data_IF_821742399277
#
_entry.id   IF_821742399277
#
_cell.length_a   1.000
_cell.length_b   1.000
_cell.length_c   1.000
_cell.angle_alpha   90.00
_cell.angle_beta   90.00
_cell.angle_gamma   90.00
#
_symmetry.space_group_name_H-M   'P 1'
#
loop_
_entity.id
_entity.type
_entity.pdbx_description
1 polymer ?
#
# COMPACT_ATOMS: atom_id res chain seq x y z
N UNK A 1 23.15 -13.14 5.04
CA UNK A 1 22.17 -13.90 3.86
C UNK A 1 23.28 -13.70 2.99
N UNK A 2 24.22 -14.63 2.07
CA UNK A 2 24.33 -14.50 0.92
C UNK A 2 23.35 -14.41 -0.47
N UNK A 3 22.97 -13.47 -0.46
CA UNK A 3 22.26 -12.81 -1.58
C UNK A 3 23.57 -13.23 -3.25
N UNK A 4 23.38 -13.60 -3.33
CA UNK A 4 24.52 -14.12 -4.99
C UNK A 4 23.86 -15.17 -5.73
N UNK A 5 23.51 -15.16 -6.49
CA UNK A 5 23.46 -15.65 -7.33
C UNK A 5 22.72 -15.02 -8.77
N UNK A 6 24.02 -14.27 -9.81
CA UNK A 6 23.28 -13.53 -10.57
C UNK A 6 22.62 -14.80 -12.32
N UNK A 7 21.76 -13.37 -12.33
CA UNK A 7 20.36 -14.30 -13.34
C UNK A 7 20.92 -13.82 -14.84
N UNK A 8 20.56 -14.66 -15.81
CA UNK A 8 20.80 -13.97 -17.28
C UNK A 8 19.10 -13.48 -17.70
N UNK A 9 19.02 -12.39 -18.37
CA UNK A 9 18.40 -11.52 -18.61
C UNK A 9 18.31 -10.87 -20.22
N UNK A 10 17.35 -11.44 -21.15
CA UNK A 10 17.73 -10.95 -22.97
C UNK A 10 19.21 -11.07 -22.99
N UNK A 11 20.09 -12.13 -22.31
CA UNK A 11 21.65 -12.44 -22.65
C UNK A 11 22.19 -10.83 -22.16
N UNK A 12 22.11 -10.17 -21.16
CA UNK A 12 22.45 -8.93 -19.88
C UNK A 12 22.71 -10.43 -18.55
N UNK A 13 24.05 -9.94 -18.07
CA UNK A 13 24.00 -10.46 -16.97
C UNK A 13 23.53 -9.64 -15.90
N UNK A 14 22.36 -9.96 -15.25
CA UNK A 14 21.89 -9.00 -13.89
C UNK A 14 22.00 -9.69 -12.70
N UNK A 15 23.11 -8.84 -11.61
CA UNK A 15 23.32 -9.12 -10.70
C UNK A 15 21.68 -8.85 -9.32
N UNK A 16 21.53 -9.93 -8.51
CA UNK A 16 20.77 -9.93 -7.89
C UNK A 16 19.56 -11.05 -7.74
N UNK A 17 18.99 -11.07 -6.84
CA UNK A 17 18.08 -12.44 -6.40
C UNK A 17 16.46 -11.70 -7.58
N UNK A 18 16.13 -12.49 -8.06
CA UNK A 18 14.74 -12.36 -8.50
C UNK A 18 14.09 -11.88 -7.79
N UNK A 19 13.08 -10.77 -7.56
CA UNK A 19 11.74 -11.00 -6.64
C UNK A 19 10.58 -10.35 -7.40
N UNK A 20 9.31 -10.22 -6.86
CA UNK A 20 8.36 -10.33 -6.71
C UNK A 20 8.05 -9.25 -5.90
N UNK A 21 7.45 -7.79 -5.96
CA UNK A 21 6.72 -7.39 -5.13
C UNK A 21 5.25 -7.08 -5.22
N UNK A 22 4.51 -7.14 -4.33
CA UNK A 22 2.84 -7.34 -4.74
C UNK A 22 2.21 -6.76 -3.45
N UNK A 23 1.71 -5.88 -3.80
CA UNK A 23 1.21 -4.58 -3.08
C UNK A 23 -0.72 -4.44 -3.72
N UNK A 24 -1.28 -4.82 -2.46
CA UNK A 24 -3.14 -4.80 -3.18
C UNK A 24 -3.26 -3.88 -2.37
N UNK A 25 -4.53 -3.44 -2.36
CA UNK A 25 -5.84 -2.36 -1.30
C UNK A 25 -7.20 -2.54 -1.92
N UNK A 26 -7.97 -2.47 -0.89
CA UNK A 26 -9.41 -2.68 -0.59
C UNK A 26 -9.61 -1.45 -0.60
N UNK A 27 -10.82 -1.04 -1.61
CA UNK A 27 -10.94 0.84 -1.43
C UNK A 27 -12.35 0.10 -1.32
N UNK A 28 -13.15 -0.72 -1.26
CA UNK A 28 -14.64 -1.17 -1.14
C UNK A 28 -14.95 -2.39 -1.66
N UNK A 29 -16.17 -2.56 -1.37
CA UNK A 29 -17.26 -4.21 -1.50
C UNK A 29 -18.74 -3.38 -1.63
N UNK A 30 -18.31 -4.28 -3.37
CA UNK A 30 -19.19 -3.92 -4.47
C UNK A 30 -20.47 -4.82 -4.57
N UNK A 31 -21.88 -4.47 -3.94
CA UNK A 31 -23.13 -5.54 -3.55
C UNK A 31 -23.79 -5.28 -4.60
N UNK A 32 -24.57 -6.21 -5.32
CA UNK A 32 -25.38 -6.18 -6.30
C UNK A 32 -26.43 -6.56 -5.92
N UNK A 33 -27.44 -6.82 -7.42
CA UNK A 33 -28.52 -7.51 -7.21
C UNK A 33 -28.27 -8.83 -7.11
N UNK A 34 -27.67 -9.63 -8.05
CA UNK A 34 -26.59 -10.83 -7.88
C UNK A 34 -25.64 -11.56 -7.34
N UNK A 35 -25.43 -12.54 -6.82
CA UNK A 35 -24.38 -12.81 -5.70
C UNK A 35 -22.53 -12.99 -7.05
N UNK A 36 -23.26 -13.54 -8.18
CA UNK A 36 -22.02 -13.53 -8.87
C UNK A 36 -21.48 -12.22 -9.72
N UNK A 37 -22.19 -11.02 -9.96
CA UNK A 37 -21.66 -9.94 -9.51
C UNK A 37 -21.18 -9.16 -9.30
N UNK A 38 -20.78 -9.43 -6.98
CA UNK A 38 -20.65 -9.02 -6.40
C UNK A 38 -19.39 -8.66 -6.42
N UNK A 39 -18.21 -7.50 -5.74
CA UNK A 39 -17.17 -7.23 -6.69
C UNK A 39 -16.58 -6.43 -5.72
N UNK A 40 -15.26 -5.99 -5.76
CA UNK A 40 -14.32 -5.18 -4.67
C UNK A 40 -13.83 -3.49 -5.79
N UNK A 41 -14.17 -2.89 -5.43
CA UNK A 41 -12.73 -1.52 -5.54
C UNK A 41 -11.94 -2.07 -5.00
N UNK A 42 -10.90 -2.03 -5.55
CA UNK A 42 -9.42 -1.97 -5.39
C UNK A 42 -8.01 -2.02 -6.12
N UNK A 43 -6.70 -1.66 -5.52
CA UNK A 43 -5.90 -1.25 -6.27
C UNK A 43 -4.80 -2.49 -6.28
N UNK A 44 -4.11 -2.23 -7.23
CA UNK A 44 -2.98 -3.52 -6.76
C UNK A 44 -2.04 -3.50 -8.27
N UNK A 45 -0.68 -3.48 -7.75
CA UNK A 45 0.36 -3.46 -8.39
C UNK A 45 1.74 -4.56 -8.40
N UNK A 46 2.16 -4.77 -9.24
CA UNK A 46 3.15 -6.63 -9.18
C UNK A 46 4.36 -5.65 -9.99
N UNK A 47 5.64 -5.26 -8.80
CA UNK A 47 6.84 -5.14 -9.46
C UNK A 47 7.85 -6.05 -9.51
N UNK A 48 8.39 -6.57 -10.60
CA UNK A 48 9.54 -7.65 -11.08
C UNK A 48 10.67 -6.77 -11.30
N UNK A 49 11.51 -7.79 -10.46
CA UNK A 49 13.05 -7.03 -10.42
C UNK A 49 14.18 -7.99 -10.08
N UNK A 50 15.53 -7.44 -9.58
CA UNK A 50 16.18 -7.88 -8.69
C UNK A 50 16.69 -7.28 -7.80
N UNK A 51 16.58 -7.33 -6.30
CA UNK A 51 17.24 -7.48 -5.16
C UNK A 51 18.55 -7.61 -4.80
N UNK A 52 19.46 -6.42 -4.24
CA UNK A 52 20.64 -6.22 -3.77
C UNK A 52 20.46 -5.97 -2.79
N UNK A 53 21.92 -6.32 -1.99
CA UNK A 53 22.05 -5.69 -0.06
C UNK A 53 22.81 -4.40 -0.40
N UNK A 54 21.95 -3.30 0.63
CA UNK A 54 23.28 -1.95 0.04
C UNK A 54 24.19 -2.86 1.01
N UNK A 55 25.68 -2.27 0.29
CA UNK A 55 26.73 -2.20 1.47
C UNK A 55 27.44 -1.40 1.75
N UNK A 56 27.19 0.10 1.01
CA UNK A 56 27.94 1.72 1.92
C UNK A 56 27.02 1.62 2.91
N UNK A 57 27.81 2.21 4.40
CA UNK A 57 26.88 2.81 4.92
C UNK A 57 26.47 4.31 5.21
N UNK A 58 26.63 5.09 3.81
CA UNK A 58 25.84 6.29 3.92
C UNK A 58 24.75 5.91 2.76
N UNK A 59 24.75 5.14 1.71
CA UNK A 59 23.42 4.41 0.83
C UNK A 59 22.63 3.74 1.74
N UNK A 60 22.88 3.15 3.17
CA UNK A 60 22.31 2.61 4.07
C UNK A 60 21.59 3.87 5.38
N UNK A 61 22.42 4.15 5.73
CA UNK A 61 21.24 5.82 6.29
C UNK A 61 20.65 6.65 5.78
N UNK A 62 20.38 6.88 4.55
CA UNK A 62 20.08 7.34 3.69
C UNK A 62 18.67 6.18 2.56
N UNK A 63 19.18 5.49 2.94
CA UNK A 63 17.88 4.30 2.83
C UNK A 63 16.75 4.12 4.28
N UNK A 64 17.61 3.72 5.56
CA UNK A 64 16.90 4.05 6.51
C UNK A 64 16.08 5.56 7.02
N UNK A 65 16.71 6.28 6.60
CA UNK A 65 15.88 7.39 6.63
C UNK A 65 14.91 7.49 5.54
N UNK A 66 15.18 7.18 4.57
CA UNK A 66 13.53 7.21 3.58
C UNK A 66 12.33 6.24 4.26
N UNK A 67 13.11 4.98 4.41
CA UNK A 67 11.82 3.89 5.12
C UNK A 67 11.61 4.28 5.92
N UNK A 68 12.12 5.18 7.06
CA UNK A 68 11.27 5.57 8.42
C UNK A 68 10.45 6.99 7.91
N UNK A 69 10.75 7.96 7.42
CA UNK A 69 10.26 8.98 7.21
C UNK A 69 8.79 8.18 5.85
N UNK A 70 8.82 7.04 5.31
CA UNK A 70 7.83 6.39 4.43
C UNK A 70 7.18 6.08 5.68
N UNK A 71 6.79 5.01 6.58
CA UNK A 71 6.28 5.12 7.55
C UNK A 71 5.57 5.85 8.38
N UNK A 72 6.37 7.01 8.93
CA UNK A 72 5.53 7.79 9.73
C UNK A 72 6.22 9.09 8.78
N UNK A 73 5.61 10.03 8.51
CA UNK A 73 6.12 11.37 7.60
C UNK A 73 6.92 12.18 8.55
N UNK A 74 8.16 12.32 8.57
CA UNK A 74 9.09 13.01 8.98
C UNK A 74 9.55 12.74 10.56
N UNK A 75 9.42 11.18 10.67
CA UNK A 75 10.00 10.42 11.97
C UNK A 75 11.42 10.41 12.27
N UNK A 76 12.09 10.23 11.21
CA UNK A 76 13.94 10.02 11.37
C UNK A 76 14.34 10.94 12.10
N UNK A 77 14.20 12.99 11.89
CA UNK A 77 14.78 13.50 12.12
C UNK A 77 13.63 14.11 14.26
N UNK A 78 12.95 12.96 14.47
CA UNK A 78 12.22 12.81 15.55
C UNK A 78 12.46 11.74 16.20
N UNK A 79 13.82 11.36 15.83
CA UNK A 79 14.31 10.02 17.02
C UNK A 79 15.93 9.94 16.70
N UNK A 80 16.02 9.64 18.08
CA UNK A 80 17.70 9.10 18.66
C UNK A 80 18.53 9.27 16.93
N UNK A 81 19.48 9.91 16.88
CA UNK A 81 20.73 9.62 15.71
C UNK A 81 22.32 10.32 15.74
N UNK A 82 22.76 10.14 15.02
CA UNK A 82 22.86 8.39 14.29
C UNK A 82 22.53 6.97 15.16
N UNK A 83 22.06 6.26 14.06
CA UNK A 83 21.99 4.77 14.67
C UNK A 83 23.24 4.23 14.91
N UNK A 84 23.08 3.50 16.21
CA UNK A 84 24.31 2.72 16.65
C UNK A 84 25.04 2.10 15.69
N UNK A 85 26.20 1.49 15.41
CA UNK A 85 26.98 0.83 15.21
C UNK A 85 26.35 -0.88 14.94
N UNK A 86 25.90 -1.13 15.98
CA UNK A 86 25.37 -2.36 16.38
C UNK A 86 24.17 -2.57 15.33
N UNK A 87 23.16 -1.32 15.41
CA UNK A 87 21.87 -1.58 14.54
C UNK A 87 22.65 -1.78 12.94
N UNK A 88 23.46 -0.83 12.99
CA UNK A 88 23.87 -0.65 11.36
C UNK A 88 24.51 -2.09 10.76
N UNK A 89 25.23 -2.96 12.21
CA UNK A 89 25.65 -4.38 11.58
C UNK A 89 24.71 -5.42 11.64
N UNK A 90 23.29 -5.18 12.25
CA UNK A 90 22.59 -5.97 12.39
C UNK A 90 21.31 -6.64 11.74
N UNK A 91 20.99 -4.93 10.61
CA UNK A 91 20.06 -4.61 10.01
C UNK A 91 20.51 -4.57 8.47
N UNK A 92 19.61 -5.29 7.26
CA UNK A 92 20.13 -5.40 6.04
C UNK A 92 19.08 -4.78 5.23
N UNK A 93 19.42 -3.87 4.29
CA UNK A 93 18.78 -3.24 3.33
C UNK A 93 18.60 -3.97 1.89
N UNK A 94 17.63 -3.90 1.36
CA UNK A 94 17.44 -4.27 -0.41
C UNK A 94 16.75 -3.42 -0.62
N UNK A 95 17.82 -3.47 -1.96
CA UNK A 95 17.53 -2.19 -2.75
C UNK A 95 17.08 -3.00 -4.12
N UNK A 96 15.90 -2.67 -4.70
CA UNK A 96 15.06 -3.46 -5.66
C UNK A 96 15.28 -2.65 -7.27
N UNK A 97 15.85 -3.27 -8.12
CA UNK A 97 16.05 -2.71 -9.13
C UNK A 97 14.91 -3.41 -10.22
N UNK A 98 13.75 -2.46 -10.32
CA UNK A 98 12.07 -2.73 -10.90
C UNK A 98 12.76 -2.89 -12.55
N UNK A 99 12.26 -4.05 -13.31
CA UNK A 99 12.60 -4.52 -14.54
C UNK A 99 11.18 -4.17 -15.39
N UNK A 100 9.99 -4.85 -14.44
CA UNK A 100 8.83 -4.63 -15.52
C UNK A 100 7.83 -4.79 -14.27
N UNK A 101 6.53 -3.75 -14.33
CA UNK A 101 5.59 -3.44 -13.30
C UNK A 101 3.83 -3.28 -14.07
N UNK A 102 2.84 -4.35 -13.78
CA UNK A 102 1.92 -3.94 -13.94
C UNK A 102 0.85 -3.69 -13.04
N UNK A 103 -0.28 -3.11 -12.65
CA UNK A 103 -0.83 -2.60 -11.70
C UNK A 103 -2.33 -2.66 -12.34
N UNK A 104 -3.22 -2.86 -11.64
CA UNK A 104 -4.48 -2.73 -11.58
C UNK A 104 -5.61 -2.20 -10.82
N UNK A 105 -6.52 -1.28 -11.37
CA UNK A 105 -8.08 -0.58 -10.34
C UNK A 105 -8.85 -1.24 -10.81
N UNK A 106 -9.66 -0.96 -10.14
CA UNK A 106 -10.50 -1.67 -10.17
C UNK A 106 -11.78 -0.52 -9.10
N UNK A 107 -12.40 -0.07 -9.99
CA UNK A 107 -13.67 1.29 -9.34
C UNK A 107 -14.73 1.64 -9.55
N UNK A 108 -15.79 1.86 -8.69
CA UNK A 108 -16.94 2.62 -8.96
C UNK A 108 -18.30 1.69 -8.82
N UNK A 109 -19.18 1.80 -9.37
CA UNK A 109 -20.56 1.64 -8.67
C UNK A 109 -20.97 0.26 -8.85
N UNK A 110 -22.20 -0.49 -8.41
CA UNK A 110 -22.75 -1.95 -8.95
C UNK A 110 -23.07 -1.85 -10.48
N UNK A 111 -23.08 -3.08 -11.13
CA UNK A 111 -23.67 -3.20 -12.44
C UNK A 111 -24.18 -4.38 -12.70
N UNK A 112 -25.26 -4.60 -12.69
CA UNK A 112 -26.03 -5.85 -12.77
C UNK A 112 -26.91 -6.04 -14.12
N UNK A 113 -27.15 -6.94 -14.66
CA UNK A 113 -27.68 -7.49 -15.46
C UNK A 113 -28.95 -6.81 -15.87
N UNK A 114 -28.96 -6.93 -16.64
CA UNK A 114 -30.25 -5.94 -17.83
C UNK A 114 -31.91 -6.70 -17.21
N UNK A 115 -31.66 -8.00 -17.38
CA UNK A 115 -32.98 -8.74 -16.77
C UNK A 115 -33.03 -8.50 -14.95
N UNK A 116 -32.21 -8.82 -14.15
CA UNK A 116 -32.21 -8.42 -12.87
C UNK A 116 -32.64 -7.14 -12.42
N UNK A 117 -31.97 -6.04 -13.26
CA UNK A 117 -32.32 -4.52 -13.15
C UNK A 117 -34.35 -4.33 -13.71
N UNK A 118 -34.33 -5.02 -14.52
CA UNK A 118 -35.92 -5.17 -14.53
C UNK A 118 -36.96 -6.11 -14.24
N UNK A 119 -36.34 -7.04 -12.93
CA UNK A 119 -37.19 -7.51 -12.16
C UNK A 119 -37.19 -6.42 -10.85
N UNK A 120 -38.71 -5.56 -11.07
CA UNK A 120 -38.87 -5.22 -9.96
C UNK A 120 -39.19 -5.71 -8.67
N UNK A 121 -39.54 -7.33 -8.35
CA UNK A 121 -39.66 -7.57 -6.92
C UNK A 121 -38.06 -7.96 -6.58
N UNK A 122 -37.44 -8.66 -7.39
CA UNK A 122 -35.73 -8.54 -6.90
C UNK A 122 -35.50 -7.13 -6.43
N UNK A 123 -35.45 -5.96 -7.34
CA UNK A 123 -34.70 -4.66 -7.32
C UNK A 123 -35.61 -4.12 -6.12
N UNK A 124 -36.63 -4.54 -5.20
CA UNK A 124 -37.55 -4.14 -4.37
C UNK A 124 -37.24 -4.86 -3.39
N UNK A 125 -37.28 -5.48 -2.95
CA UNK A 125 -36.11 -6.77 -2.35
C UNK A 125 -34.33 -6.55 -1.48
N UNK A 126 -33.75 -6.25 -2.65
CA UNK A 126 -32.37 -6.24 -3.04
C UNK A 126 -31.76 -5.05 -2.84
N UNK A 127 -31.14 -4.68 -1.67
CA UNK A 127 -30.20 -3.31 -1.47
C UNK A 127 -28.79 -3.78 -2.32
N UNK A 128 -28.76 -2.44 -3.10
CA UNK A 128 -27.07 -2.59 -3.95
C UNK A 128 -26.62 -1.24 -3.85
N UNK A 129 -25.27 -1.30 -3.24
CA UNK A 129 -24.50 -0.06 -3.07
C UNK A 129 -23.34 -0.45 -2.88
N UNK A 130 -22.39 0.43 -2.70
CA UNK A 130 -20.64 0.29 -2.53
C UNK A 130 -20.25 0.64 -1.01
N UNK A 131 -19.67 -0.36 -0.22
CA UNK A 131 -19.32 0.18 0.80
C UNK A 131 -17.86 0.43 0.96
N UNK A 132 -17.84 1.51 0.79
CA UNK A 132 -16.05 2.21 0.91
C UNK A 132 -15.62 1.55 2.11
N UNK A 133 -14.65 0.92 2.36
CA UNK A 133 -13.25 -0.15 3.25
C UNK A 133 -12.48 1.00 2.84
N UNK A 134 -11.42 1.10 4.19
CA UNK A 134 -10.31 2.11 4.41
C UNK A 134 -9.81 1.53 5.68
N UNK A 135 -8.16 1.85 5.92
CA UNK A 135 -7.64 1.64 7.12
C UNK A 135 -7.68 3.16 7.97
N UNK A 136 -7.59 2.79 8.84
CA UNK A 136 -7.72 4.16 10.01
C UNK A 136 -6.50 3.79 10.94
N UNK A 137 -5.90 5.04 11.12
CA UNK A 137 -4.68 5.52 12.39
C UNK A 137 -5.74 5.34 13.26
N UNK A 138 -5.40 5.35 14.42
CA UNK A 138 -6.02 5.20 16.00
C UNK A 138 -5.22 6.42 16.62
N UNK A 139 -6.06 6.94 17.61
CA UNK A 139 -5.08 7.82 18.59
C UNK A 139 -3.81 7.08 18.98
N UNK A 140 -2.92 8.04 19.17
CA UNK A 140 -1.52 7.79 19.88
C UNK A 140 -1.66 7.18 21.24
N UNK A 141 -1.20 6.04 21.69
CA UNK A 141 -1.31 5.28 23.13
C UNK A 141 0.59 5.60 23.39
N UNK A 142 0.52 6.19 24.47
CA UNK A 142 1.88 6.90 24.95
C UNK A 142 2.93 5.26 25.50
N UNK A 143 4.13 5.34 25.08
CA UNK A 143 4.67 4.28 25.94
C UNK A 143 4.81 4.01 27.29
N UNK A 144 5.30 3.27 28.06
CA UNK A 144 5.29 3.27 29.30
C UNK A 144 6.34 3.99 30.25
N UNK A 145 7.70 4.78 29.26
CA UNK A 145 8.08 5.35 29.92
C UNK A 145 8.02 6.94 28.65
N UNK A 146 7.41 6.99 28.05
CA UNK A 146 7.09 8.40 27.61
C UNK A 146 6.74 9.49 28.79
N UNK A 147 7.09 10.48 28.63
CA UNK A 147 7.03 11.85 29.41
C UNK A 147 6.59 12.83 28.45
N UNK A 148 6.26 12.74 27.38
CA UNK A 148 6.56 13.82 26.36
C UNK A 148 4.93 13.88 25.71
N UNK A 149 4.44 15.06 25.45
CA UNK A 149 3.15 15.20 24.23
C UNK A 149 3.51 14.41 22.67
N UNK A 150 2.44 14.22 22.49
CA UNK A 150 2.29 13.70 21.04
C UNK A 150 2.66 15.17 20.43
N UNK A 151 3.56 15.22 19.42
CA UNK A 151 3.80 15.85 18.81
C UNK A 151 3.20 16.18 17.55
N UNK A 152 3.00 17.66 17.11
CA UNK A 152 2.39 18.16 15.93
C UNK A 152 2.68 17.31 14.47
N UNK A 153 3.50 16.57 14.46
CA UNK A 153 3.87 15.73 13.05
C UNK A 153 3.22 14.72 13.26
N UNK A 154 3.44 13.57 14.51
CA UNK A 154 2.21 12.75 14.36
C UNK A 154 0.88 13.14 14.21
N UNK A 155 0.40 14.31 14.96
CA UNK A 155 -1.02 14.38 15.00
C UNK A 155 -1.60 15.12 13.46
N UNK A 156 -0.98 15.73 12.92
CA UNK A 156 -0.99 15.62 11.33
C UNK A 156 -1.08 14.14 10.29
N UNK A 157 -0.09 13.64 10.72
CA UNK A 157 0.41 12.48 9.94
C UNK A 157 -0.94 11.53 10.02
N UNK A 158 -1.68 11.70 11.30
CA UNK A 158 -3.02 10.60 11.82
C UNK A 158 -3.96 11.08 10.61
N UNK A 159 -4.32 12.40 11.14
CA UNK A 159 -5.47 13.34 10.30
C UNK A 159 -5.47 13.19 8.78
N UNK A 160 -4.54 13.61 8.55
CA UNK A 160 -4.00 13.87 6.70
C UNK A 160 -4.29 12.57 6.46
N UNK A 161 -3.68 11.31 6.65
CA UNK A 161 -3.55 9.79 6.14
C UNK A 161 -5.00 9.36 6.16
N UNK A 162 -5.25 9.84 7.32
CA UNK A 162 -7.13 8.96 7.69
C UNK A 162 -7.76 9.86 6.66
N UNK A 163 -7.64 11.22 6.30
CA UNK A 163 -8.41 12.23 5.36
C UNK A 163 -8.21 11.18 4.13
N UNK A 164 -7.07 11.58 3.51
CA UNK A 164 -6.23 10.54 2.57
C UNK A 164 -7.12 9.50 1.92
N UNK A 165 -7.05 8.64 3.08
CA UNK A 165 -7.34 7.10 2.73
C UNK A 165 -8.96 7.27 2.22
N UNK A 166 -9.26 7.73 3.69
CA UNK A 166 -11.26 8.02 3.73
C UNK A 166 -11.82 8.43 1.90
N UNK A 167 -11.05 9.45 1.43
CA UNK A 167 -11.57 10.42 0.34
C UNK A 167 -11.19 9.80 -0.79
N UNK A 168 -9.73 8.47 -0.77
CA UNK A 168 -9.83 7.61 -2.12
C UNK A 168 -10.82 6.86 -1.87
N UNK A 169 -11.05 6.13 -0.53
CA UNK A 169 -12.29 5.16 -0.37
C UNK A 169 -13.89 5.63 -1.48
N UNK A 170 -14.17 6.95 -0.57
CA UNK A 170 -15.33 7.23 -1.31
C UNK A 170 -14.90 8.03 -2.94
N UNK A 171 -13.83 8.41 -3.41
CA UNK A 171 -13.85 8.69 -4.46
C UNK A 171 -13.62 7.09 -5.55
N UNK A 172 -13.50 6.06 -5.14
CA UNK A 172 -13.56 4.78 -5.55
C UNK A 172 -14.64 4.17 -5.59
N UNK A 173 -15.44 4.75 -4.90
CA UNK A 173 -16.92 4.07 -4.64
C UNK A 173 -17.92 5.19 -5.92
N UNK A 174 -17.31 6.15 -6.04
CA UNK A 174 -18.64 7.38 -6.99
C UNK A 174 -17.82 7.23 -8.43
N UNK A 175 -16.50 6.73 -8.45
CA UNK A 175 -15.75 6.17 -9.77
C UNK A 175 -16.90 6.08 -11.46
N UNK A 176 -16.79 6.28 -12.27
CA UNK A 176 -17.24 5.65 -13.40
C UNK A 176 -16.17 4.05 -13.54
N UNK A 177 -16.45 3.18 -13.52
CA UNK A 177 -15.21 2.38 -14.27
C UNK A 177 -15.11 2.76 -15.56
N UNK A 178 -13.40 2.91 -15.65
CA UNK A 178 -12.91 3.23 -17.14
C UNK A 178 -12.84 1.53 -17.54
N UNK A 179 -13.48 1.53 -18.55
CA UNK A 179 -13.28 0.41 -19.39
C UNK A 179 -12.06 0.23 -19.97
N UNK A 180 -11.30 -0.49 -19.24
CA UNK A 180 -10.09 -1.47 -19.79
C UNK A 180 -9.88 -1.23 -21.75
#
# INVERSE_FOLDING_TARGET
>A
MNLAQSSTVDGEEVQGMPVCVAASHVDGLVLTLATFSHNYNYRSAMLFGYATTVKSDEEKLYAMELISNSVVTDRWRHTRQPPLASEMQSTNILKVKIVSASAKISAGSTTDDKSDMENNELVNSTWTGVLPVYQTIGDPIPGPYNTSQVPDHIGNFVTDTNDERKQRSLHAAEGERRAS
#
